data_IF_001536909103
#
_entry.id   IF_001536909103
#
_cell.length_a   1.000
_cell.length_b   1.000
_cell.length_c   1.000
_cell.angle_alpha   90.00
_cell.angle_beta   90.00
_cell.angle_gamma   90.00
#
_symmetry.space_group_name_H-M   'P 1'
#
loop_
_entity.id
_entity.type
_entity.pdbx_description
1 polymer ?
#
# COMPACT_ATOMS: atom_id res chain seq x y z
N UNK A 1 12.93 -10.86 3.83
CA UNK A 1 13.49 -10.68 2.79
C UNK A 1 14.38 -8.79 3.02
N UNK A 2 15.27 -9.01 2.71
CA UNK A 2 15.95 -7.49 3.00
C UNK A 2 17.71 -7.83 3.32
N UNK A 3 18.47 -7.97 1.80
CA UNK A 3 19.53 -7.74 2.00
C UNK A 3 19.34 -6.36 2.20
N UNK A 4 20.78 -5.87 2.80
CA UNK A 4 21.00 -4.81 2.99
C UNK A 4 21.83 -4.38 1.48
N UNK A 5 21.49 -3.47 0.88
CA UNK A 5 22.13 -2.79 -0.65
C UNK A 5 23.27 -2.18 -0.12
N UNK A 6 24.00 -2.27 -1.13
CA UNK A 6 25.53 -1.45 -1.05
C UNK A 6 24.97 0.05 -1.73
N UNK A 7 25.52 0.95 -1.49
CA UNK A 7 25.12 2.24 -1.79
C UNK A 7 24.99 2.86 -2.86
N UNK A 8 25.35 2.09 -3.91
CA UNK A 8 24.97 2.26 -5.45
C UNK A 8 23.88 2.04 -5.69
N UNK A 9 23.50 0.80 -5.14
CA UNK A 9 22.41 -0.26 -5.54
C UNK A 9 21.36 0.77 -4.51
N UNK A 10 21.01 0.86 -3.63
CA UNK A 10 20.10 2.02 -3.00
C UNK A 10 19.64 3.63 -3.50
N UNK A 11 21.11 4.03 -4.21
CA UNK A 11 20.40 4.97 -4.84
C UNK A 11 19.79 4.69 -6.03
N UNK A 12 20.06 3.20 -6.68
CA UNK A 12 19.36 3.25 -7.82
C UNK A 12 18.00 2.62 -7.72
N UNK A 13 17.46 1.68 -6.42
CA UNK A 13 16.51 1.48 -5.50
C UNK A 13 15.40 3.03 -5.19
N UNK A 14 16.40 4.08 -4.19
CA UNK A 14 15.22 5.19 -4.01
C UNK A 14 15.39 6.15 -5.33
N UNK A 15 15.65 6.03 -6.90
CA UNK A 15 15.15 6.56 -7.88
C UNK A 15 13.96 6.25 -8.33
N UNK A 16 13.93 4.44 -8.30
CA UNK A 16 12.71 3.97 -8.46
C UNK A 16 11.44 3.96 -7.66
N UNK A 17 11.93 4.19 -6.32
CA UNK A 17 11.02 4.27 -5.09
C UNK A 17 10.42 5.65 -5.45
N UNK A 18 11.45 7.12 -5.51
CA UNK A 18 10.93 8.13 -5.97
C UNK A 18 9.72 8.00 -7.04
N UNK A 19 9.87 7.20 -8.00
CA UNK A 19 8.86 7.53 -8.96
C UNK A 19 7.97 6.59 -9.13
N UNK A 20 7.99 5.53 -8.42
CA UNK A 20 6.84 4.86 -7.88
C UNK A 20 5.67 5.60 -6.79
N UNK A 21 6.22 6.75 -6.15
CA UNK A 21 5.95 7.56 -5.05
C UNK A 21 4.52 8.45 -5.68
N UNK A 22 5.75 9.14 -6.88
CA UNK A 22 4.82 10.40 -8.03
C UNK A 22 3.56 9.61 -8.55
N UNK A 23 3.77 8.14 -8.99
CA UNK A 23 2.80 7.59 -9.61
C UNK A 23 1.46 7.34 -8.75
N UNK A 24 2.11 6.97 -7.59
CA UNK A 24 0.90 6.74 -6.38
C UNK A 24 0.30 7.87 -6.20
N UNK A 25 0.60 9.57 -6.13
CA UNK A 25 -0.05 10.29 -5.62
C UNK A 25 -0.78 10.80 -6.64
N UNK A 26 -1.36 10.13 -7.70
CA UNK A 26 -2.35 10.20 -8.63
C UNK A 26 -3.33 9.21 -8.40
N UNK A 27 -3.57 8.43 -7.20
CA UNK A 27 -4.52 7.67 -6.90
C UNK A 27 -5.68 8.49 -6.24
N UNK A 28 -6.63 8.32 -6.38
CA UNK A 28 -7.57 9.26 -5.55
C UNK A 28 -8.13 8.88 -4.16
N UNK A 29 -7.64 10.07 -3.10
CA UNK A 29 -7.54 10.42 -1.88
C UNK A 29 -6.30 9.31 -1.68
N UNK A 30 -5.22 9.41 -1.98
CA UNK A 30 -3.80 9.13 -1.73
C UNK A 30 -3.57 9.84 -0.58
N UNK A 31 -2.16 9.28 0.21
CA UNK A 31 -1.10 9.95 0.49
C UNK A 31 -0.02 9.39 1.10
N UNK A 32 0.93 9.32 0.31
CA UNK A 32 2.00 8.81 -0.32
C UNK A 32 3.29 9.48 0.50
N UNK A 33 4.30 8.18 1.38
CA UNK A 33 5.32 8.49 2.00
C UNK A 33 6.23 7.21 1.77
N UNK A 34 7.56 7.78 1.87
CA UNK A 34 8.66 6.99 1.89
C UNK A 34 9.40 6.42 2.80
N UNK A 35 9.79 5.56 2.91
CA UNK A 35 10.81 4.78 4.46
C UNK A 35 11.59 4.08 4.42
N UNK A 36 11.99 3.63 5.23
CA UNK A 36 12.98 2.50 5.08
C UNK A 36 12.94 2.12 6.55
N UNK A 37 12.83 0.78 6.72
CA UNK A 37 12.56 -0.75 7.91
C UNK A 37 13.91 -1.59 7.73
N UNK A 38 14.58 -1.22 8.34
CA UNK A 38 15.87 -2.65 8.80
C UNK A 38 16.74 -2.71 7.14
N UNK A 39 16.59 -1.63 6.62
CA UNK A 39 17.43 -1.57 5.54
C UNK A 39 16.99 -1.22 3.91
N UNK A 40 15.45 -1.78 4.55
CA UNK A 40 14.17 -2.09 3.56
C UNK A 40 14.19 -0.52 2.94
N UNK A 41 14.14 0.02 1.72
CA UNK A 41 13.10 1.28 1.50
C UNK A 41 11.44 0.77 1.06
N UNK A 42 10.69 1.51 1.04
CA UNK A 42 9.83 1.35 1.35
C UNK A 42 8.84 2.71 0.34
N UNK A 43 7.82 2.24 -0.20
CA UNK A 43 6.42 3.67 -0.41
C UNK A 43 5.40 3.04 0.33
N UNK A 44 4.76 3.74 1.00
CA UNK A 44 3.53 3.20 1.75
C UNK A 44 2.65 4.50 1.02
N UNK A 45 1.66 4.10 0.93
CA UNK A 45 0.67 4.21 0.26
C UNK A 45 -0.81 4.25 0.97
N UNK A 46 -1.29 5.11 1.77
CA UNK A 46 -2.41 5.24 2.21
C UNK A 46 -3.50 6.02 1.50
N UNK A 47 -4.62 4.68 1.66
CA UNK A 47 -5.85 5.10 1.32
C UNK A 47 -7.38 5.25 2.14
N UNK A 48 -7.56 6.54 1.71
CA UNK A 48 -8.82 6.93 2.79
C UNK A 48 -9.88 5.98 2.68
N UNK A 49 -10.27 5.11 3.10
CA UNK A 49 -11.66 4.56 3.44
C UNK A 49 -12.80 5.34 2.60
N UNK A 50 -13.44 6.55 3.38
CA UNK A 50 -14.15 7.25 2.95
C UNK A 50 -14.32 7.28 1.48
N UNK A 51 -13.14 8.21 1.02
CA UNK A 51 -13.28 7.94 -0.60
C UNK A 51 -12.86 7.06 -1.32
N UNK A 52 -12.31 5.91 -0.76
CA UNK A 52 -12.20 4.33 -1.55
C UNK A 52 -13.43 3.42 -1.53
N UNK A 53 -13.95 3.06 0.15
CA UNK A 53 -15.14 2.72 -0.47
C UNK A 53 -16.13 3.67 0.45
N UNK A 54 -16.62 4.63 -0.29
CA UNK A 54 -17.89 5.67 0.07
C UNK A 54 -18.94 5.28 0.41
N UNK A 55 -19.41 4.19 0.47
CA UNK A 55 -20.95 3.70 1.13
C UNK A 55 -20.85 3.29 2.44
N UNK A 56 -19.60 3.16 3.34
CA UNK A 56 -19.25 2.80 4.06
C UNK A 56 -19.05 0.83 4.43
N UNK A 57 -18.94 0.53 3.05
CA UNK A 57 -18.79 -0.94 2.38
C UNK A 57 -17.45 -1.31 2.23
N UNK A 58 -17.39 -2.38 1.25
CA UNK A 58 -16.11 -3.03 1.19
C UNK A 58 -15.67 -2.84 -0.55
N UNK A 59 -17.34 -2.26 -1.03
CA UNK A 59 -17.24 -1.93 -2.55
C UNK A 59 -16.37 -0.43 -2.89
N UNK A 60 -15.33 -0.88 -3.84
CA UNK A 60 -14.66 0.23 -4.10
C UNK A 60 -15.27 1.24 -5.13
N UNK A 61 -15.14 2.61 -4.82
CA UNK A 61 -15.75 3.64 -5.56
C UNK A 61 -15.41 3.88 -7.18
N UNK A 62 -16.03 4.26 -8.04
CA UNK A 62 -15.22 4.06 -9.79
C UNK A 62 -13.92 4.94 -9.84
N UNK A 63 -13.95 5.87 -9.17
CA UNK A 63 -12.85 7.09 -8.99
C UNK A 63 -11.98 5.88 -8.59
N UNK A 64 -11.67 5.69 -7.31
CA UNK A 64 -10.46 4.75 -7.17
C UNK A 64 -10.10 3.61 -7.88
N UNK A 65 -11.39 2.58 -8.47
CA UNK A 65 -11.10 1.69 -9.50
C UNK A 65 -10.15 2.29 -10.60
N UNK A 66 -10.15 3.55 -11.57
CA UNK A 66 -9.85 4.11 -12.48
C UNK A 66 -8.56 4.32 -12.31
N UNK A 67 -7.77 5.28 -10.66
CA UNK A 67 -7.06 5.71 -10.36
C UNK A 67 -6.13 4.38 -10.16
N UNK A 68 -6.53 3.11 -9.32
CA UNK A 68 -5.47 2.22 -9.02
C UNK A 68 -5.23 1.40 -10.15
N UNK A 69 -6.13 1.40 -11.10
CA UNK A 69 -5.92 0.47 -12.56
C UNK A 69 -4.90 1.25 -13.18
N UNK A 70 -4.88 1.90 -13.00
CA UNK A 70 -3.85 3.28 -13.75
C UNK A 70 -2.40 3.17 -12.98
N UNK A 71 -2.36 3.44 -12.04
CA UNK A 71 -1.32 3.15 -10.62
C UNK A 71 -0.79 1.64 -11.50
N UNK A 72 -1.31 0.44 -11.06
CA UNK A 72 -0.75 -0.63 -11.56
C UNK A 72 -0.25 -0.85 -12.69
N UNK A 73 -0.59 -0.29 -13.88
CA UNK A 73 -0.29 -0.47 -14.62
C UNK A 73 1.18 0.42 -15.21
N UNK A 74 1.17 1.42 -14.62
CA UNK A 74 2.42 2.06 -14.42
C UNK A 74 3.85 1.89 -13.95
N UNK A 75 2.99 1.02 -12.43
CA UNK A 75 4.16 0.42 -11.89
C UNK A 75 5.19 -0.74 -12.20
N UNK A 76 6.44 -0.13 -11.38
CA UNK A 76 7.75 -0.98 -11.75
C UNK A 76 7.19 -2.51 -11.69
N UNK A 77 6.76 -3.36 -12.40
CA UNK A 77 6.71 -4.77 -12.43
C UNK A 77 8.12 -5.48 -11.22
N UNK A 78 8.61 -4.98 -11.10
CA UNK A 78 9.30 -5.52 -9.71
C UNK A 78 9.33 -4.83 -8.45
N UNK A 79 8.38 -4.30 -8.44
CA UNK A 79 7.50 -3.95 -6.79
C UNK A 79 6.72 -4.98 -6.99
N UNK A 80 6.99 -5.49 -5.41
CA UNK A 80 5.85 -6.37 -4.49
C UNK A 80 4.99 -5.51 -3.72
N UNK A 81 3.81 -6.00 -3.23
CA UNK A 81 2.76 -5.61 -2.60
C UNK A 81 3.08 -5.80 -1.69
N UNK A 82 2.16 -5.28 -0.07
CA UNK A 82 1.70 -5.53 0.76
C UNK A 82 0.60 -4.95 1.13
N UNK A 83 -0.72 -5.45 1.31
CA UNK A 83 -1.59 -4.51 1.47
C UNK A 83 -2.66 -5.04 3.12
N UNK A 84 -2.40 -4.11 3.74
CA UNK A 84 -3.34 -3.91 5.24
C UNK A 84 -4.62 -2.96 5.20
N UNK A 85 -5.84 -3.32 5.81
CA UNK A 85 -6.75 -2.58 6.30
C UNK A 85 -7.16 -2.11 7.95
N UNK A 86 -7.70 -0.97 8.00
CA UNK A 86 -7.24 -0.79 9.56
C UNK A 86 -8.63 -0.07 9.80
N UNK A 87 -9.70 0.11 10.94
CA UNK A 87 -10.56 0.71 11.20
C UNK A 87 -10.52 1.95 12.60
N UNK A 88 -11.46 2.73 12.60
CA UNK A 88 -11.63 3.43 13.77
C UNK A 88 -11.59 2.09 15.24
N UNK A 89 -11.97 2.87 16.38
CA UNK A 89 -12.27 1.68 17.28
C UNK A 89 -13.98 1.82 17.61
N UNK A 90 -14.92 1.79 16.78
CA UNK A 90 -16.27 2.30 17.06
C UNK A 90 -16.30 0.63 16.69
N UNK A 91 -17.58 0.21 16.95
CA UNK A 91 -18.07 -1.23 17.20
C UNK A 91 -17.00 -2.24 17.89
N UNK A 92 -17.48 -3.45 17.43
CA UNK A 92 -17.02 -4.66 18.42
C UNK A 92 -15.90 -4.51 17.29
N UNK A 93 -14.78 -5.31 18.12
CA UNK A 93 -13.41 -6.38 17.93
C UNK A 93 -13.79 -7.04 16.47
N UNK A 94 -14.69 -8.02 16.81
CA UNK A 94 -14.95 -9.45 15.62
C UNK A 94 -15.53 -8.24 13.97
N UNK A 95 -16.28 -7.20 14.39
CA UNK A 95 -16.77 -6.41 12.93
C UNK A 95 -15.58 -5.76 12.12
N UNK A 96 -15.15 -5.32 13.49
CA UNK A 96 -13.55 -4.46 12.62
C UNK A 96 -12.44 -5.06 12.22
N UNK A 97 -12.69 -6.59 12.74
CA UNK A 97 -11.42 -7.24 12.21
C UNK A 97 -12.15 -8.06 10.66
N UNK A 98 -13.45 -8.39 10.26
CA UNK A 98 -13.67 -8.68 9.49
C UNK A 98 -13.80 -7.04 8.37
N UNK A 99 -14.06 -6.37 8.77
CA UNK A 99 -14.30 -5.10 7.71
C UNK A 99 -12.81 -4.59 7.29
N UNK A 100 -11.83 -4.92 7.76
CA UNK A 100 -10.59 -3.96 7.95
C UNK A 100 -9.88 -5.42 6.84
N UNK A 101 -10.18 -7.04 6.88
CA UNK A 101 -9.57 -7.57 6.14
C UNK A 101 -10.15 -7.62 4.61
N UNK A 102 -11.77 -7.66 5.09
CA UNK A 102 -12.78 -7.02 3.83
C UNK A 102 -12.03 -6.09 2.71
N UNK A 103 -11.72 -5.20 3.48
CA UNK A 103 -11.80 -3.92 2.58
C UNK A 103 -10.05 -3.89 1.93
N UNK A 104 -8.85 -4.95 2.86
CA UNK A 104 -7.87 -4.71 2.15
C UNK A 104 -8.11 -6.13 1.03
N UNK A 105 -8.88 -6.77 0.98
CA UNK A 105 -9.14 -8.31 -0.22
C UNK A 105 -9.96 -7.21 -1.45
N UNK A 106 -10.28 -6.46 -0.95
CA UNK A 106 -11.26 -5.57 -2.30
C UNK A 106 -10.44 -4.87 -2.44
N UNK A 107 -9.15 -4.51 -2.11
CA UNK A 107 -8.15 -3.83 -2.88
C UNK A 107 -7.49 -4.68 -4.20
N UNK A 108 -6.72 -5.65 -2.97
CA UNK A 108 -6.08 -6.67 -3.76
C UNK A 108 -6.57 -7.56 -4.98
N UNK A 109 -8.13 -7.58 -4.53
CA UNK A 109 -8.60 -8.49 -5.80
C UNK A 109 -8.83 -7.59 -6.78
N UNK A 110 -9.06 -6.13 -7.14
CA UNK A 110 -9.38 -5.29 -7.45
C UNK A 110 -7.94 -5.15 -8.73
N UNK A 111 -6.81 -5.30 -7.63
CA UNK A 111 -5.79 -5.00 -8.30
C UNK A 111 -4.84 -6.41 -9.15
N UNK A 112 -5.93 -7.22 -8.90
CA UNK A 112 -5.27 -8.79 -9.31
C UNK A 112 -5.82 -9.11 -10.75
N UNK A 113 -6.95 -8.16 -10.94
CA UNK A 113 -7.94 -8.39 -12.01
C UNK A 113 -7.69 -7.53 -12.89
N UNK A 114 -7.23 -6.12 -12.65
CA UNK A 114 -6.27 -5.13 -13.15
C UNK A 114 -4.95 -5.34 -14.17
N UNK A 115 -4.39 -6.73 -13.58
CA UNK A 115 -3.06 -6.96 -14.10
C UNK A 115 -1.61 -7.02 -13.08
N UNK A 116 -2.40 -7.10 -11.78
CA UNK A 116 -0.93 -7.49 -10.78
C UNK A 116 -1.15 -8.72 -10.63
N UNK A 117 0.07 -8.97 -11.06
CA UNK A 117 0.43 -10.85 -10.72
C UNK A 117 0.41 -11.14 -9.52
N UNK A 118 -0.33 -12.47 -8.87
CA UNK A 118 -0.57 -13.08 -7.85
C UNK A 118 0.83 -12.79 -6.93
N UNK A 119 1.50 -13.32 -7.31
CA UNK A 119 3.25 -13.74 -6.85
C UNK A 119 3.47 -12.15 -6.32
N UNK A 120 3.24 -11.59 -7.17
CA UNK A 120 3.73 -10.00 -6.57
C UNK A 120 3.02 -9.25 -5.00
N UNK A 121 2.16 -10.14 -4.67
CA UNK A 121 1.43 -9.91 -3.68
C UNK A 121 1.94 -10.64 -2.08
N UNK A 122 2.66 -9.83 -1.41
CA UNK A 122 3.44 -10.43 -0.09
C UNK A 122 2.26 -11.20 0.71
N UNK A 123 1.14 -9.71 1.22
CA UNK A 123 0.44 -10.01 1.93
C UNK A 123 -0.85 -9.09 2.15
N UNK A 124 -1.81 -9.76 2.62
CA UNK A 124 -3.53 -8.86 2.62
C UNK A 124 -4.07 -9.33 3.92
N UNK A 125 -3.58 -8.07 5.00
CA UNK A 125 -4.20 -8.40 6.45
C UNK A 125 -5.12 -7.35 6.75
N UNK A 126 -6.23 -7.72 7.85
CA UNK A 126 -7.04 -6.38 8.33
C UNK A 126 -6.24 -6.53 10.03
N UNK A 127 -6.17 -5.23 10.11
CA UNK A 127 -5.48 -5.37 11.96
C UNK A 127 -6.64 -4.59 12.45
N UNK A 128 -7.90 -4.27 12.19
CA UNK A 128 -8.80 -3.94 13.02
C UNK A 128 -8.38 -2.71 13.62
N UNK A 129 -8.38 -2.32 15.04
CA UNK A 129 -8.35 -0.72 15.00
C UNK A 129 -6.87 -0.68 15.57
N UNK A 130 -6.02 -1.98 15.90
CA UNK A 130 -4.80 -2.03 16.71
C UNK A 130 -3.61 -0.63 16.36
N UNK A 131 -3.74 -0.54 15.15
CA UNK A 131 -2.65 0.83 15.08
C UNK A 131 -3.21 1.86 14.65
N UNK A 132 -3.84 2.55 15.54
CA UNK A 132 -4.20 4.13 14.92
C UNK A 132 -3.22 5.03 15.03
N UNK A 133 -3.16 5.86 13.79
CA UNK A 133 -2.56 7.29 13.21
C UNK A 133 -3.35 8.35 14.02
N UNK A 134 -4.37 8.50 14.40
CA UNK A 134 -5.07 9.78 14.87
C UNK A 134 -5.93 9.30 15.79
N UNK A 135 -6.45 10.24 16.72
CA UNK A 135 -6.99 10.22 17.70
C UNK A 135 -8.84 9.62 17.35
N UNK A 136 -9.12 8.43 18.13
CA UNK A 136 -10.40 8.22 18.01
C UNK A 136 -11.65 8.91 18.57
N UNK A 137 -11.50 9.69 19.57
CA UNK A 137 -11.76 10.47 20.24
C UNK A 137 -13.01 11.55 19.51
N UNK A 138 -12.28 12.11 18.35
CA UNK A 138 -12.71 12.91 17.44
C UNK A 138 -12.84 11.97 16.27
N UNK A 139 -14.34 13.26 15.34
CA UNK A 139 -14.45 12.77 14.26
C UNK A 139 -13.23 12.55 12.97
N UNK A 140 -12.80 13.67 12.85
CA UNK A 140 -11.47 13.61 11.72
C UNK A 140 -10.65 12.62 12.57
N UNK A 141 -10.41 12.14 13.74
CA UNK A 141 -8.95 11.30 14.06
C UNK A 141 -9.77 9.59 13.48
N UNK A 142 -11.24 9.47 13.69
CA UNK A 142 -11.69 8.46 13.45
C UNK A 142 -11.51 8.19 11.67
N UNK A 143 -11.72 9.12 11.10
CA UNK A 143 -11.74 9.04 9.29
C UNK A 143 -10.44 8.79 8.90
N UNK A 144 -9.30 9.09 9.64
CA UNK A 144 -7.66 9.03 9.20
C UNK A 144 -7.80 7.64 9.99
N UNK A 145 -8.22 6.68 10.74
CA UNK A 145 -7.88 5.61 11.41
C UNK A 145 -8.28 4.22 10.50
N UNK A 146 -9.78 4.88 9.45
CA UNK A 146 -10.20 4.26 8.79
C UNK A 146 -9.61 4.23 7.15
N UNK A 147 -8.85 3.73 6.92
CA UNK A 147 -7.88 3.05 5.86
C UNK A 147 -7.11 2.09 5.32
N UNK A 148 -7.00 1.90 4.13
CA UNK A 148 -6.29 0.88 3.60
C UNK A 148 -4.63 1.39 3.24
N UNK A 149 -3.70 0.57 3.64
CA UNK A 149 -2.44 0.68 3.64
C UNK A 149 -1.73 -0.02 2.07
N UNK A 150 -1.30 0.35 1.22
CA UNK A 150 -0.38 -0.31 0.43
C UNK A 150 0.76 0.02 0.56
N UNK A 151 1.83 -1.01 0.65
CA UNK A 151 3.30 -0.83 0.59
C UNK A 151 3.93 -1.75 -0.92
N UNK A 152 4.65 -0.25 -1.28
CA UNK A 152 5.39 -0.91 -2.25
C UNK A 152 6.51 -1.18 -1.98
N UNK A 153 7.53 -2.52 -2.47
CA UNK A 153 7.96 -3.25 -1.36
C UNK A 153 9.48 -3.93 -2.38
N UNK A 154 10.49 -3.67 -3.13
CA UNK A 154 11.57 -3.88 -4.02
C UNK A 154 11.08 -5.34 -3.50
N UNK A 155 11.02 -6.04 -4.84
CA UNK A 155 11.39 -7.69 -5.04
C UNK A 155 12.88 -8.04 -4.68
N UNK A 156 12.72 -8.94 -5.23
CA UNK A 156 14.62 -9.28 -4.66
C UNK A 156 15.33 -9.58 -6.19
N UNK A 157 14.13 -9.71 -7.12
CA UNK A 157 14.57 -9.42 -8.75
C UNK A 157 15.10 -7.97 -8.57
N UNK A 158 14.63 -7.00 -8.09
CA UNK A 158 15.18 -5.45 -8.20
C UNK A 158 15.84 -5.17 -7.65
N UNK A 159 16.28 -5.84 -6.40
CA UNK A 159 17.67 -5.31 -5.50
C UNK A 159 19.06 -6.01 -6.04
N UNK A 160 18.40 -7.85 -6.83
CA UNK A 160 19.70 -8.09 -7.81
C UNK A 160 20.28 -7.22 -8.70
N UNK A 161 19.21 -6.89 -9.66
CA UNK A 161 19.29 -5.74 -10.87
C UNK A 161 19.92 -4.49 -10.16
N UNK A 162 19.85 -3.75 -8.98
CA UNK A 162 20.34 -2.82 -8.29
C UNK A 162 21.38 -2.93 -8.65
N UNK A 163 22.22 -4.17 -7.16
CA UNK A 163 23.44 -4.30 -6.98
C UNK A 163 24.24 -4.61 -8.50
N UNK A 164 23.77 -5.61 -9.63
CA UNK A 164 24.63 -5.84 -10.61
C UNK A 164 24.85 -4.66 -11.52
N UNK A 165 23.69 -3.76 -11.24
CA UNK A 165 24.40 -1.99 -11.94
C UNK A 165 25.01 -1.16 -10.97
N UNK A 166 25.15 -1.22 -9.77
CA UNK A 166 26.37 -0.72 -9.07
C UNK A 166 27.71 -1.19 -9.11
N UNK A 167 27.57 -2.81 -9.58
CA UNK A 167 29.06 -2.89 -9.33
C UNK A 167 29.83 -3.08 -11.20
N UNK A 168 29.24 -2.45 -11.98
CA UNK A 168 29.31 -2.63 -13.13
C UNK A 168 30.01 -1.31 -13.58
#
# INVERSE_FOLDING_TARGET
>A
VGAVVGTGAGVLIGNKMDKAAKQAEEIEGAKVEQGEQNGVQYVKVTLDSGITFPTNGTTLSENAKISLSRFINQLDPQFDLAICGHTDNTGSLEVNQRVSLQRAQSVANYLTAVGLAYSRLRSVKGYDYQYPVADNNTAAGRAQNRRVELYLLPSQAMINDAQKQADN
#
